data_IF_334612668890
#
_entry.id   IF_334612668890
#
_cell.length_a   1.000
_cell.length_b   1.000
_cell.length_c   1.000
_cell.angle_alpha   90.00
_cell.angle_beta   90.00
_cell.angle_gamma   90.00
#
_symmetry.space_group_name_H-M   'P 1'
#
loop_
_entity.id
_entity.type
_entity.pdbx_description
1 polymer ?
#
# COMPACT_ATOMS: atom_id res chain seq x y z
N UNK A 1 -66.38 6.33 -11.43
CA UNK A 1 -65.46 5.89 -12.45
C UNK A 1 -65.93 5.72 -14.02
N UNK A 2 -65.04 6.77 -14.72
CA UNK A 2 -65.87 6.33 -16.60
C UNK A 2 -64.32 5.42 -16.56
N UNK A 3 -64.27 4.47 -17.98
CA UNK A 3 -63.48 3.87 -18.23
C UNK A 3 -63.82 3.93 -19.56
N UNK A 4 -62.90 5.10 -20.26
CA UNK A 4 -63.26 4.77 -22.17
C UNK A 4 -62.06 4.60 -22.42
N UNK A 5 -62.19 3.33 -23.13
CA UNK A 5 -61.12 2.56 -23.69
C UNK A 5 -60.73 2.60 -25.29
N UNK A 6 -60.07 3.21 -26.10
CA UNK A 6 -59.67 3.69 -27.09
C UNK A 6 -58.72 2.91 -27.61
N UNK A 7 -58.88 1.67 -28.60
CA UNK A 7 -58.34 1.16 -29.31
C UNK A 7 -57.81 1.37 -30.54
N UNK A 8 -56.11 1.50 -30.56
CA UNK A 8 -55.57 2.15 -32.06
C UNK A 8 -54.93 1.03 -32.18
N UNK A 9 -55.08 0.67 -33.93
CA UNK A 9 -54.14 -0.42 -34.95
C UNK A 9 -52.92 0.48 -35.56
N UNK A 10 -51.90 -0.22 -35.00
CA UNK A 10 -50.67 0.26 -36.17
C UNK A 10 -50.88 -0.99 -37.55
N UNK A 11 -50.42 0.03 -38.46
CA UNK A 11 -50.11 -0.47 -39.39
C UNK A 11 -49.13 -2.14 -39.34
N UNK A 12 -48.30 -2.13 -38.71
CA UNK A 12 -47.70 -3.58 -38.45
C UNK A 12 -48.92 -4.49 -37.52
N UNK A 13 -49.71 -5.03 -37.14
CA UNK A 13 -50.66 -5.70 -36.75
C UNK A 13 -50.97 -5.70 -34.91
N UNK A 14 -49.67 -5.12 -34.42
CA UNK A 14 -49.65 -5.21 -33.02
C UNK A 14 -50.84 -4.60 -32.23
N UNK A 15 -51.73 -4.74 -31.18
CA UNK A 15 -52.26 -3.91 -30.64
C UNK A 15 -51.80 -3.59 -29.49
N UNK A 16 -51.71 -2.09 -29.29
CA UNK A 16 -51.24 -1.09 -28.09
C UNK A 16 -53.05 -1.12 -27.38
N UNK A 17 -52.34 -1.32 -25.88
CA UNK A 17 -54.22 -0.98 -25.35
C UNK A 17 -53.74 0.18 -24.35
N UNK A 18 -53.88 1.47 -24.41
CA UNK A 18 -53.72 2.48 -23.56
C UNK A 18 -55.32 2.55 -22.69
N UNK A 19 -54.97 2.52 -21.61
CA UNK A 19 -56.36 2.87 -20.77
C UNK A 19 -55.97 4.07 -19.70
N UNK A 20 -56.39 5.00 -19.90
CA UNK A 20 -56.78 6.69 -19.39
C UNK A 20 -57.57 6.37 -18.18
N UNK A 21 -56.76 7.29 -17.13
CA UNK A 21 -57.85 7.61 -15.59
C UNK A 21 -57.80 9.12 -15.59
N UNK A 22 -58.76 9.82 -15.36
CA UNK A 22 -58.70 11.18 -15.72
C UNK A 22 -60.13 11.12 -13.91
N UNK A 23 -58.98 12.17 -13.27
CA UNK A 23 -59.75 12.65 -12.04
C UNK A 23 -60.02 13.87 -11.73
N UNK A 24 -60.85 14.21 -11.89
CA UNK A 24 -61.94 16.23 -12.17
C UNK A 24 -61.36 16.81 -10.94
N UNK A 25 -59.98 17.17 -10.69
CA UNK A 25 -60.04 18.55 -10.34
C UNK A 25 -59.01 19.97 -10.58
N UNK A 26 -59.42 21.24 -10.78
CA UNK A 26 -58.74 21.97 -11.98
C UNK A 26 -57.33 22.58 -11.66
N UNK A 27 -56.81 22.76 -12.56
CA UNK A 27 -56.04 23.66 -12.69
C UNK A 27 -54.60 23.33 -13.04
N UNK A 28 -53.64 23.27 -13.88
CA UNK A 28 -52.58 23.17 -14.79
C UNK A 28 -52.28 21.24 -14.60
N UNK A 29 -53.03 21.08 -16.39
CA UNK A 29 -52.08 19.55 -16.83
C UNK A 29 -50.61 19.77 -17.11
N UNK A 30 -49.61 19.25 -16.86
CA UNK A 30 -48.57 18.81 -16.95
C UNK A 30 -49.01 17.28 -18.03
N UNK A 31 -48.97 17.46 -19.32
CA UNK A 31 -48.75 15.86 -19.81
C UNK A 31 -47.54 15.66 -19.80
N UNK A 32 -47.30 14.23 -18.77
CA UNK A 32 -46.39 13.47 -18.84
C UNK A 32 -46.79 12.26 -20.03
N UNK A 33 -46.05 12.33 -21.18
CA UNK A 33 -45.93 11.25 -21.99
C UNK A 33 -44.73 10.12 -21.73
N UNK A 34 -45.26 9.41 -20.93
CA UNK A 34 -44.44 8.15 -20.42
C UNK A 34 -44.67 6.99 -21.60
N UNK A 35 -43.78 7.28 -22.43
CA UNK A 35 -43.57 6.26 -23.72
C UNK A 35 -43.19 5.00 -23.39
N UNK A 36 -43.29 3.87 -23.06
CA UNK A 36 -42.98 2.72 -22.28
C UNK A 36 -42.63 2.43 -23.50
N UNK A 37 -41.10 2.85 -24.44
CA UNK A 37 -40.84 1.79 -25.19
C UNK A 37 -40.13 0.41 -24.88
N UNK A 38 -40.71 -0.39 -24.69
CA UNK A 38 -39.99 -2.01 -24.66
C UNK A 38 -39.27 -2.21 -26.01
N UNK A 39 -38.40 -1.27 -26.51
CA UNK A 39 -37.02 -2.03 -27.06
C UNK A 39 -36.36 -2.77 -26.45
N UNK A 40 -36.36 -4.09 -25.60
CA UNK A 40 -35.43 -4.78 -25.24
C UNK A 40 -33.73 -4.31 -25.84
N UNK A 41 -32.83 -3.63 -25.84
CA UNK A 41 -31.62 -3.48 -25.53
C UNK A 41 -31.29 -4.16 -24.07
N UNK A 42 -31.24 -5.07 -23.80
CA UNK A 42 -30.49 -5.53 -22.74
C UNK A 42 -28.66 -5.29 -22.80
N UNK A 43 -28.37 -3.62 -22.52
CA UNK A 43 -27.61 -3.42 -21.70
C UNK A 43 -26.73 -4.61 -20.61
N UNK A 44 -26.27 -5.93 -21.60
CA UNK A 44 -25.24 -6.10 -20.88
C UNK A 44 -24.13 -5.61 -20.46
N UNK A 45 -24.36 -4.82 -18.93
CA UNK A 45 -23.38 -4.31 -18.34
C UNK A 45 -22.43 -6.04 -18.15
N UNK A 46 -21.76 -6.10 -19.01
CA UNK A 46 -20.02 -6.43 -18.84
C UNK A 46 -19.73 -6.03 -17.85
N UNK A 47 -19.80 -5.90 -16.66
CA UNK A 47 -18.92 -5.99 -15.68
C UNK A 47 -17.30 -7.00 -16.22
N UNK A 48 -16.43 -6.00 -17.04
CA UNK A 48 -15.36 -6.72 -16.82
C UNK A 48 -14.78 -6.57 -15.88
N UNK A 49 -14.45 -7.76 -15.88
CA UNK A 49 -13.57 -7.82 -14.49
C UNK A 49 -12.08 -7.26 -14.87
N UNK A 50 -11.97 -6.08 -14.17
CA UNK A 50 -10.90 -5.65 -14.83
C UNK A 50 -9.75 -6.01 -13.91
N UNK A 51 -8.61 -6.71 -14.33
CA UNK A 51 -7.49 -7.01 -13.48
C UNK A 51 -7.01 -6.03 -12.47
N UNK A 52 -6.90 -5.82 -11.24
CA UNK A 52 -6.49 -4.46 -10.82
C UNK A 52 -5.09 -4.33 -11.11
N UNK A 53 -4.26 -5.44 -11.50
CA UNK A 53 -2.91 -4.92 -12.11
C UNK A 53 -2.63 -4.45 -13.42
N UNK A 54 -3.52 -4.87 -14.12
CA UNK A 54 -3.60 -4.11 -15.71
C UNK A 54 -4.39 -2.72 -15.31
N UNK A 55 -5.35 -2.91 -14.99
CA UNK A 55 -5.95 -1.48 -15.06
C UNK A 55 -4.89 -0.29 -14.44
N UNK A 56 -3.95 -0.72 -13.86
CA UNK A 56 -2.91 0.56 -13.15
C UNK A 56 -0.94 0.20 -14.08
N UNK A 57 -1.13 -0.27 -15.23
CA UNK A 57 -0.35 -0.30 -16.24
C UNK A 57 0.84 -1.30 -15.69
N UNK A 58 0.45 -2.40 -14.83
CA UNK A 58 1.34 -3.15 -14.74
C UNK A 58 1.68 -4.77 -14.84
N UNK A 59 2.09 -5.40 -15.81
CA UNK A 59 2.07 -6.55 -15.21
C UNK A 59 2.17 -7.37 -14.65
N UNK A 60 1.77 -8.49 -14.46
CA UNK A 60 1.77 -9.74 -13.50
C UNK A 60 2.95 -10.25 -13.51
N UNK A 61 3.62 -11.09 -12.60
CA UNK A 61 5.00 -11.27 -12.75
C UNK A 61 4.73 -13.11 -12.18
N UNK A 62 5.91 -14.00 -12.30
CA UNK A 62 5.75 -15.29 -11.58
C UNK A 62 7.17 -15.70 -10.95
N UNK A 63 7.70 -14.48 -11.52
CA UNK A 63 9.09 -14.72 -10.67
C UNK A 63 9.45 -14.89 -9.32
N UNK A 64 9.93 -15.84 -8.65
CA UNK A 64 10.18 -15.53 -7.39
C UNK A 64 9.05 -15.99 -6.37
N UNK A 65 8.04 -16.49 -6.86
CA UNK A 65 6.93 -17.06 -5.98
C UNK A 65 7.02 -17.45 -4.93
N UNK A 66 8.05 -18.50 -4.55
CA UNK A 66 9.12 -19.11 -3.31
C UNK A 66 8.87 -17.76 -2.35
N UNK A 67 9.60 -17.04 -2.81
CA UNK A 67 9.73 -15.53 -2.04
C UNK A 67 9.08 -15.37 -1.20
N UNK A 68 8.41 -14.64 -2.27
CA UNK A 68 7.00 -14.20 -1.64
C UNK A 68 5.86 -15.05 -0.76
N UNK A 69 5.65 -16.56 -1.03
CA UNK A 69 4.82 -17.22 -0.76
C UNK A 69 5.46 -17.56 1.00
N UNK A 70 6.36 -17.37 1.01
CA UNK A 70 7.41 -17.58 2.38
C UNK A 70 6.99 -16.38 2.97
N UNK A 71 7.22 -15.18 2.64
CA UNK A 71 7.20 -13.93 3.29
C UNK A 71 5.55 -13.64 3.91
N UNK A 72 4.86 -14.08 2.81
CA UNK A 72 3.32 -13.78 3.45
C UNK A 72 3.29 -15.09 4.00
N UNK A 73 3.22 -16.05 4.31
CA UNK A 73 3.45 -17.40 5.07
C UNK A 73 3.73 -16.70 6.60
N UNK A 74 4.67 -16.06 6.77
CA UNK A 74 5.42 -15.16 7.48
C UNK A 74 4.66 -13.83 8.43
N UNK A 75 4.47 -13.22 7.89
CA UNK A 75 3.30 -11.97 7.47
C UNK A 75 2.33 -12.81 8.68
N UNK A 76 1.34 -13.96 7.86
CA UNK A 76 0.28 -14.25 8.38
C UNK A 76 0.35 -15.07 9.84
N UNK A 77 1.61 -15.78 10.34
CA UNK A 77 1.50 -16.08 11.44
C UNK A 77 1.50 -14.74 12.67
N UNK A 78 2.05 -13.91 11.95
CA UNK A 78 2.05 -12.26 12.81
C UNK A 78 0.86 -11.67 12.89
N UNK A 79 -0.05 -11.49 12.17
CA UNK A 79 -0.44 -10.71 12.46
C UNK A 79 -1.97 -11.45 12.89
N UNK A 80 -2.13 -12.80 12.48
CA UNK A 80 -3.32 -13.50 13.37
C UNK A 80 -4.83 -12.58 13.17
N UNK A 81 -5.67 -12.61 14.68
CA UNK A 81 -6.59 -11.54 14.35
C UNK A 81 -6.49 -10.11 14.17
N UNK A 82 -5.24 -9.58 14.65
CA UNK A 82 -5.20 -8.09 14.26
C UNK A 82 -4.87 -7.50 13.04
N UNK A 83 -5.35 -8.11 11.79
CA UNK A 83 -5.19 -7.58 10.55
C UNK A 83 -6.09 -8.69 9.50
N UNK A 84 -6.06 -8.55 8.37
CA UNK A 84 -6.85 -9.63 7.50
C UNK A 84 -5.33 -10.91 6.88
N UNK A 85 -6.16 -11.88 6.53
CA UNK A 85 -4.84 -12.96 5.86
C UNK A 85 -4.52 -12.53 5.13
N UNK A 86 -3.54 -12.68 4.70
CA UNK A 86 -2.97 -12.59 3.04
C UNK A 86 -3.19 -13.78 2.39
N UNK A 87 -3.11 -13.88 0.82
CA UNK A 87 -3.57 -14.52 0.32
C UNK A 87 -2.73 -14.46 -0.87
N UNK A 88 -1.72 -15.75 -1.24
CA UNK A 88 -1.38 -15.10 -3.01
C UNK A 88 -2.55 -14.96 -4.20
N UNK A 89 -2.65 -13.90 -4.96
CA UNK A 89 -3.51 -13.76 -6.24
C UNK A 89 -3.67 -14.97 -6.92
N UNK A 90 -3.02 -15.58 -6.82
CA UNK A 90 -3.04 -17.15 -8.07
C UNK A 90 -3.82 -17.97 -7.22
N UNK A 91 -4.02 -18.16 -5.71
CA UNK A 91 -4.70 -18.96 -5.53
C UNK A 91 -6.09 -18.59 -4.57
N UNK A 92 -5.85 -17.62 -4.69
CA UNK A 92 -7.35 -16.64 -3.48
C UNK A 92 -8.13 -16.78 -4.54
N UNK A 93 -9.06 -16.96 -3.80
CA UNK A 93 -10.82 -17.36 -4.40
C UNK A 93 -11.53 -16.03 -4.03
N UNK A 94 -12.50 -15.29 -5.31
CA UNK A 94 -13.29 -14.25 -4.90
C UNK A 94 -14.26 -14.66 -3.90
N UNK A 95 -14.26 -13.99 -2.84
CA UNK A 95 -15.34 -14.33 -1.78
C UNK A 95 -14.80 -14.65 -0.78
N UNK A 96 -13.55 -15.13 -0.13
CA UNK A 96 -13.47 -15.21 1.32
C UNK A 96 -12.59 -13.57 1.75
N UNK A 97 -13.52 -13.08 2.29
CA UNK A 97 -13.94 -12.03 2.98
C UNK A 97 -12.82 -11.01 3.84
N UNK A 98 -12.06 -12.96 4.58
CA UNK A 98 -11.52 -12.73 5.53
C UNK A 98 -9.58 -12.40 4.91
N UNK A 99 -9.82 -12.93 3.07
CA UNK A 99 -8.54 -13.06 3.03
C UNK A 99 -8.22 -11.52 1.97
N UNK A 100 -6.90 -11.08 1.57
CA UNK A 100 -6.99 -9.87 1.10
C UNK A 100 -5.81 -10.88 -0.13
N UNK A 101 -5.92 -10.39 -1.66
CA UNK A 101 -4.85 -11.29 -2.29
C UNK A 101 -3.74 -10.08 -2.58
N UNK A 102 -2.83 -10.95 -2.40
CA UNK A 102 -1.43 -10.20 -2.87
C UNK A 102 -0.85 -10.29 -4.23
N UNK A 103 -0.65 -9.44 -5.04
CA UNK A 103 -0.79 -9.79 -6.95
C UNK A 103 1.05 -9.44 -6.56
N UNK A 104 1.80 -9.93 -7.55
CA UNK A 104 3.14 -10.15 -7.87
C UNK A 104 3.40 -9.46 -9.24
N UNK A 105 3.53 -8.37 -9.04
CA UNK A 105 3.77 -6.98 -10.10
C UNK A 105 4.87 -6.83 -10.51
N UNK A 106 4.95 -6.08 -12.06
CA UNK A 106 6.06 -5.60 -12.37
C UNK A 106 6.16 -4.06 -13.02
N UNK A 107 6.84 -3.07 -12.87
CA UNK A 107 6.48 -2.19 -12.91
C UNK A 107 7.30 -2.34 -14.63
N UNK A 108 6.87 -1.01 -15.90
CA UNK A 108 7.74 -0.66 -16.63
C UNK A 108 9.10 -0.28 -16.21
N UNK A 109 10.19 -0.60 -17.14
CA UNK A 109 10.97 -0.15 -17.14
C UNK A 109 11.37 1.45 -17.18
N UNK A 110 12.44 1.85 -16.31
CA UNK A 110 12.23 2.79 -15.64
C UNK A 110 10.75 4.05 -15.07
N UNK A 111 10.31 2.89 -14.76
CA UNK A 111 8.92 3.64 -14.10
C UNK A 111 9.55 4.06 -12.29
N UNK A 112 8.83 4.67 -11.35
CA UNK A 112 8.86 4.93 -10.04
C UNK A 112 8.24 4.04 -9.67
N UNK A 113 8.71 3.07 -8.64
CA UNK A 113 8.33 1.76 -7.97
C UNK A 113 8.74 1.38 -6.87
N UNK A 114 7.73 0.85 -6.10
CA UNK A 114 8.29 0.66 -4.56
C UNK A 114 8.02 -1.00 -4.07
N UNK A 115 8.70 -1.60 -3.46
CA UNK A 115 9.10 -2.98 -3.03
C UNK A 115 7.46 -3.45 -2.62
N UNK A 116 6.94 -2.90 -1.77
CA UNK A 116 5.08 -3.49 -1.41
C UNK A 116 4.23 -1.66 -1.24
N UNK A 117 2.96 -2.48 -1.79
CA UNK A 117 2.08 -1.11 -1.48
C UNK A 117 0.54 -1.98 -2.11
N UNK A 118 -0.54 -1.19 -0.75
CA UNK A 118 -1.74 -1.11 -1.22
C UNK A 118 -2.26 -0.05 -2.28
N UNK A 119 -2.94 -0.35 -3.38
CA UNK A 119 -2.96 0.43 -4.01
C UNK A 119 -4.09 1.10 -3.57
N UNK A 120 -4.93 2.44 -3.91
CA UNK A 120 -6.18 3.01 -4.35
C UNK A 120 -7.07 2.31 -4.65
N UNK A 121 -8.40 2.30 -3.95
CA UNK A 121 -9.29 1.25 -4.87
C UNK A 121 -9.13 0.11 -5.14
N UNK A 122 -8.53 -0.01 -3.76
CA UNK A 122 -8.22 -1.80 -4.10
C UNK A 122 -8.02 -2.05 -2.67
N UNK A 123 -8.89 -3.56 -2.16
CA UNK A 123 -8.13 -3.98 -0.85
C UNK A 123 -7.28 -5.84 -1.47
N UNK A 124 -6.28 -4.98 -2.19
CA UNK A 124 -5.19 -6.10 -2.20
C UNK A 124 -3.81 -5.34 -1.85
N UNK A 125 -2.74 -6.17 -1.85
CA UNK A 125 -1.18 -5.92 -1.82
C UNK A 125 -0.90 -5.96 -3.30
N UNK A 126 -0.10 -5.54 -3.61
CA UNK A 126 0.82 -5.20 -5.03
C UNK A 126 2.84 -5.61 -4.43
N UNK A 127 3.15 -6.26 -4.63
CA UNK A 127 4.57 -6.82 -4.45
C UNK A 127 5.45 -6.47 -5.75
N UNK A 128 6.45 -5.71 -5.96
CA UNK A 128 7.15 -5.93 -6.74
C UNK A 128 8.88 -5.92 -6.29
N UNK A 129 9.01 -7.40 -6.88
CA UNK A 129 9.85 -7.84 -6.33
C UNK A 129 11.52 -7.56 -7.17
N UNK A 130 11.40 -7.13 -8.21
CA UNK A 130 12.47 -6.48 -8.68
C UNK A 130 12.90 -5.15 -8.25
N UNK A 131 11.62 -3.84 -7.88
CA UNK A 131 11.93 -2.72 -6.83
C UNK A 131 12.77 -3.34 -5.47
N UNK A 132 12.04 -4.70 -4.88
CA UNK A 132 12.52 -5.19 -3.73
C UNK A 132 14.37 -5.33 -3.40
N UNK A 133 14.04 -6.36 -4.73
CA UNK A 133 15.71 -5.99 -4.80
C UNK A 133 16.71 -5.26 -5.48
N UNK A 134 16.49 -4.17 -5.64
CA UNK A 134 17.06 -3.44 -6.25
C UNK A 134 17.42 -2.18 -5.08
N UNK A 135 16.01 -2.37 -4.26
CA UNK A 135 16.27 -1.87 -2.86
C UNK A 135 17.23 -2.29 -2.02
N UNK A 136 17.29 -3.67 -1.61
CA UNK A 136 17.71 -4.79 -1.12
C UNK A 136 19.77 -4.09 -1.30
N UNK A 137 19.49 -4.18 -2.42
CA UNK A 137 20.60 -4.02 -3.28
C UNK A 137 21.55 -2.62 -2.86
N UNK A 138 20.60 -1.32 -3.05
CA UNK A 138 21.06 -0.40 -2.51
C UNK A 138 21.64 -0.08 -1.10
N UNK A 139 20.88 -0.98 0.01
CA UNK A 139 20.76 -0.70 1.44
C UNK A 139 21.90 -2.52 1.37
N UNK A 140 22.42 -2.64 1.07
CA UNK A 140 23.21 -4.07 1.02
C UNK A 140 24.89 -3.90 0.75
N UNK A 141 24.96 -2.89 -0.12
CA UNK A 141 26.22 -2.69 -1.27
C UNK A 141 26.94 -2.30 -0.28
N UNK A 142 28.36 -2.71 -0.47
CA UNK A 142 29.31 -1.30 0.18
C UNK A 142 29.86 -1.77 1.69
N UNK A 143 31.34 -1.12 1.99
CA UNK A 143 32.02 -1.50 3.26
C UNK A 143 31.65 -1.85 4.58
N UNK A 144 31.90 -2.38 5.60
CA UNK A 144 30.78 -3.17 6.63
C UNK A 144 29.37 -3.00 6.54
N UNK A 145 28.51 -3.53 5.34
CA UNK A 145 27.43 -3.87 5.36
C UNK A 145 27.42 -5.24 5.40
N UNK A 146 26.03 -5.72 6.62
CA UNK A 146 25.60 -6.89 6.42
C UNK A 146 24.48 -7.27 5.37
N UNK A 147 25.04 -8.85 5.30
CA UNK A 147 23.91 -9.60 4.11
C UNK A 147 22.41 -9.33 4.64
N UNK A 148 21.37 -8.70 4.16
CA UNK A 148 20.22 -8.73 4.57
C UNK A 148 19.41 -9.75 4.06
N UNK A 149 18.29 -10.88 4.64
CA UNK A 149 17.72 -11.64 4.62
C UNK A 149 16.49 -11.28 3.98
N UNK A 150 16.35 -11.75 2.60
CA UNK A 150 15.15 -10.62 1.83
C UNK A 150 13.66 -11.56 2.29
N UNK A 151 13.61 -12.71 2.74
CA UNK A 151 12.29 -13.40 3.08
C UNK A 151 11.52 -12.30 4.48
N UNK A 152 12.71 -11.97 5.56
CA UNK A 152 12.29 -11.52 6.95
C UNK A 152 12.00 -9.75 6.91
N UNK A 153 12.95 -9.35 5.62
CA UNK A 153 12.47 -7.72 5.35
C UNK A 153 11.18 -8.03 4.47
N UNK A 154 10.83 -8.80 3.41
CA UNK A 154 9.66 -8.54 2.52
C UNK A 154 8.38 -9.22 3.84
N UNK A 155 8.58 -9.98 4.58
CA UNK A 155 7.80 -9.82 5.91
C UNK A 155 7.13 -8.74 6.54
N UNK A 156 8.48 -8.07 6.95
CA UNK A 156 8.19 -6.97 7.75
C UNK A 156 7.35 -5.74 6.94
N UNK A 157 7.67 -5.38 5.45
CA UNK A 157 6.64 -4.63 4.67
C UNK A 157 5.88 -5.46 4.25
N UNK A 158 5.51 -6.35 4.62
CA UNK A 158 3.50 -7.22 4.40
C UNK A 158 3.26 -6.67 5.35
N UNK A 159 3.88 -7.03 6.81
CA UNK A 159 2.82 -6.39 7.97
C UNK A 159 2.78 -5.19 8.07
N UNK A 160 3.42 -4.02 7.41
CA UNK A 160 3.82 -2.62 6.94
C UNK A 160 2.61 -2.28 5.84
N UNK A 161 1.80 -3.34 5.40
CA UNK A 161 0.75 -3.49 4.70
C UNK A 161 -0.48 -3.56 5.28
N UNK A 162 -0.44 -5.17 5.81
CA UNK A 162 -1.09 -4.74 6.68
C UNK A 162 -2.00 -3.87 7.70
N UNK A 163 -1.08 -3.00 8.22
CA UNK A 163 -0.98 -2.04 8.48
C UNK A 163 -2.13 -1.04 8.20
N UNK A 164 -1.67 -0.76 6.49
CA UNK A 164 -2.59 0.16 5.52
C UNK A 164 -3.84 -0.26 5.62
N UNK A 165 -4.21 -2.11 5.87
CA UNK A 165 -5.45 -2.14 5.27
C UNK A 165 -6.12 -2.48 6.56
N UNK A 166 -5.53 -2.72 7.64
CA UNK A 166 -6.52 -2.77 9.11
C UNK A 166 -6.46 -1.23 9.39
N UNK A 167 -6.21 -0.15 8.71
CA UNK A 167 -6.49 1.44 9.21
C UNK A 167 -7.11 1.86 8.11
N UNK A 168 -7.73 1.22 7.14
CA UNK A 168 -8.20 1.81 5.90
C UNK A 168 -7.50 3.15 5.24
N UNK A 169 -5.95 2.94 5.42
CA UNK A 169 -5.46 4.18 4.80
C UNK A 169 -4.64 4.20 3.67
N UNK A 170 -5.25 3.42 2.51
CA UNK A 170 -4.95 2.77 1.58
C UNK A 170 -4.42 4.34 0.49
N UNK A 171 -3.71 4.33 -0.54
CA UNK A 171 -3.28 5.71 -1.09
C UNK A 171 -2.81 5.67 -2.37
N UNK A 172 -1.91 4.78 -2.71
CA UNK A 172 -0.68 4.25 -3.79
C UNK A 172 -1.74 4.60 -5.26
N UNK A 173 -1.20 5.36 -5.90
CA UNK A 173 -1.79 5.74 -7.24
C UNK A 173 -1.27 5.02 -8.17
N UNK A 174 -1.18 4.85 -9.07
CA UNK A 174 -0.74 4.60 -10.73
C UNK A 174 -1.03 5.10 -11.78
N UNK A 175 -0.42 5.72 -12.47
CA UNK A 175 -0.35 6.43 -14.03
C UNK A 175 0.60 5.72 -14.54
N UNK A 176 0.17 4.68 -15.60
CA UNK A 176 0.99 3.94 -16.60
C UNK A 176 1.80 3.20 -15.91
N UNK A 177 1.53 2.75 -14.88
CA UNK A 177 2.41 1.62 -14.06
C UNK A 177 3.28 2.17 -13.36
N UNK A 178 3.86 3.56 -13.07
CA UNK A 178 4.38 4.47 -12.36
C UNK A 178 3.50 4.83 -11.34
N UNK A 179 4.26 4.80 -10.45
CA UNK A 179 3.55 4.98 -8.75
C UNK A 179 3.82 6.95 -8.87
N UNK A 180 2.60 7.22 -8.76
CA UNK A 180 2.12 8.81 -8.49
C UNK A 180 3.04 9.39 -7.78
N UNK A 181 3.61 10.16 -7.11
CA UNK A 181 4.27 10.68 -6.07
C UNK A 181 2.95 11.93 -5.18
N UNK A 182 2.82 10.78 -4.33
CA UNK A 182 1.76 11.64 -3.35
C UNK A 182 2.27 12.50 -2.81
N UNK A 183 2.98 13.88 -3.15
CA UNK A 183 3.20 14.95 -2.11
C UNK A 183 1.98 16.07 -2.11
N UNK A 184 0.69 15.41 -2.06
CA UNK A 184 -0.55 16.02 -2.36
C UNK A 184 -0.88 16.75 -0.66
N UNK A 185 -0.56 16.04 -0.03
CA UNK A 185 -0.97 16.15 2.15
C UNK A 185 0.36 15.84 2.24
N UNK A 186 1.08 16.84 3.05
CA UNK A 186 2.56 15.57 2.99
C UNK A 186 1.94 15.31 4.97
N UNK A 187 1.44 15.99 5.64
CA UNK A 187 0.84 15.86 6.71
C UNK A 187 0.64 14.37 7.13
N UNK A 188 -0.78 14.35 6.76
CA UNK A 188 -1.95 12.76 6.94
C UNK A 188 -0.86 11.67 6.18
N UNK A 189 -0.04 11.92 5.04
CA UNK A 189 0.27 11.02 3.92
C UNK A 189 1.57 10.37 5.33
N UNK A 190 2.37 11.19 5.73
CA UNK A 190 3.42 11.08 7.00
C UNK A 190 2.05 10.08 7.80
N UNK A 191 1.64 10.40 8.30
CA UNK A 191 0.92 9.92 9.76
C UNK A 191 0.16 8.59 9.68
N UNK A 192 -0.59 8.50 8.36
CA UNK A 192 -0.73 7.00 7.79
C UNK A 192 0.64 6.18 7.73
N UNK A 193 1.44 6.45 6.75
CA UNK A 193 3.11 5.56 6.88
C UNK A 193 3.26 5.28 7.80
N UNK A 194 3.53 6.16 8.88
CA UNK A 194 3.91 5.94 10.56
C UNK A 194 3.14 5.29 11.46
N UNK A 195 1.43 5.15 10.75
CA UNK A 195 0.37 4.33 12.00
C UNK A 195 0.61 2.84 11.35
N UNK A 196 1.10 2.64 10.03
CA UNK A 196 1.25 1.37 9.31
C UNK A 196 2.74 0.72 9.68
N UNK A 197 3.46 1.47 10.05
CA UNK A 197 4.95 0.73 11.00
C UNK A 197 4.77 0.65 12.27
N UNK A 198 3.89 1.61 12.83
CA UNK A 198 4.25 1.51 14.16
C UNK A 198 3.34 0.10 14.89
N UNK A 199 2.00 -0.07 13.36
CA UNK A 199 1.20 -1.18 13.78
C UNK A 199 2.36 -2.84 13.17
N UNK A 200 3.37 -2.65 12.37
CA UNK A 200 4.16 -3.73 11.37
C UNK A 200 4.84 -3.52 13.26
N UNK A 201 5.51 -2.97 13.78
CA UNK A 201 6.48 -2.83 14.77
C UNK A 201 5.86 -3.49 16.01
N UNK A 202 4.86 -3.15 16.16
CA UNK A 202 4.26 -3.82 17.90
C UNK A 202 3.73 -5.28 17.59
N UNK A 203 3.33 -5.44 16.32
CA UNK A 203 3.48 -6.85 16.13
C UNK A 203 4.62 -7.59 16.29
N UNK A 204 5.70 -7.12 15.61
CA UNK A 204 7.21 -7.90 15.61
C UNK A 204 7.59 -7.70 17.30
N UNK A 205 7.19 -6.86 18.03
CA UNK A 205 7.75 -6.72 19.15
C UNK A 205 6.59 -7.59 19.77
N UNK A 206 5.62 -7.56 20.29
CA UNK A 206 4.66 -8.56 20.63
C UNK A 206 5.20 -10.34 20.85
N UNK A 207 5.11 -10.40 19.37
CA UNK A 207 5.71 -12.18 19.05
C UNK A 207 7.08 -12.31 19.66
N UNK A 208 7.89 -11.71 19.33
CA UNK A 208 9.29 -12.14 19.83
C UNK A 208 9.96 -11.62 21.11
N UNK A 209 8.66 -11.41 22.35
CA UNK A 209 8.44 -11.26 23.67
C UNK A 209 7.66 -12.68 23.78
N UNK A 210 7.00 -13.08 22.82
CA UNK A 210 5.90 -14.45 23.40
C UNK A 210 6.70 -15.57 23.82
N UNK A 211 6.25 -16.08 24.47
CA UNK A 211 6.73 -17.82 24.81
C UNK A 211 5.15 -18.37 24.71
N UNK A 212 4.30 -17.74 24.63
CA UNK A 212 2.88 -19.03 24.35
C UNK A 212 3.40 -19.85 23.17
N UNK A 213 3.68 -19.40 21.77
CA UNK A 213 4.47 -19.60 20.61
C UNK A 213 5.00 -19.56 19.56
N UNK A 214 5.80 -20.60 20.11
CA UNK A 214 7.60 -20.51 19.83
C UNK A 214 8.05 -20.29 18.37
N UNK A 215 7.06 -20.70 17.88
CA UNK A 215 7.51 -20.63 15.92
C UNK A 215 6.95 -19.33 15.90
N UNK A 216 5.75 -18.64 15.78
CA UNK A 216 5.77 -17.02 15.73
C UNK A 216 6.89 -16.26 16.47
N UNK A 217 7.27 -16.76 17.73
CA UNK A 217 8.22 -15.92 18.47
C UNK A 217 9.57 -15.69 17.53
N UNK A 218 10.47 -17.32 17.39
CA UNK A 218 11.14 -17.24 16.51
C UNK A 218 11.20 -16.39 15.17
N UNK A 219 9.75 -16.62 14.42
CA UNK A 219 10.15 -15.69 13.34
C UNK A 219 10.04 -14.00 13.42
N UNK A 220 8.74 -13.82 14.25
CA UNK A 220 9.15 -12.27 14.93
C UNK A 220 10.37 -12.04 14.81
N UNK A 221 11.79 -12.56 15.63
CA UNK A 221 13.03 -12.53 16.30
C UNK A 221 13.83 -12.36 14.74
N UNK A 222 13.68 -12.87 13.90
CA UNK A 222 14.29 -13.51 12.78
C UNK A 222 13.85 -11.84 12.10
N UNK A 223 12.88 -11.51 12.02
CA UNK A 223 12.21 -9.79 11.35
C UNK A 223 13.34 -8.67 12.34
N UNK A 224 13.02 -8.86 13.29
CA UNK A 224 13.85 -7.93 14.01
C UNK A 224 14.93 -7.44 14.37
N UNK A 225 15.64 -8.92 13.87
CA UNK A 225 16.58 -8.76 13.56
C UNK A 225 17.42 -8.29 12.37
N UNK A 226 16.74 -9.13 11.60
CA UNK A 226 16.96 -8.17 10.18
C UNK A 226 16.79 -6.37 9.94
N UNK A 227 15.36 -6.08 10.69
CA UNK A 227 15.58 -4.65 10.58
C UNK A 227 16.92 -4.16 11.84
N UNK A 228 17.14 -5.41 12.63
CA UNK A 228 18.81 -4.30 13.54
C UNK A 228 19.79 -4.27 12.27
N UNK A 229 19.82 -5.04 11.25
CA UNK A 229 21.17 -5.34 10.70
C UNK A 229 20.95 -4.23 9.03
N UNK A 230 19.34 -4.32 8.97
CA UNK A 230 19.29 -2.91 7.58
C UNK A 230 19.84 -1.56 8.58
N UNK A 231 19.05 -1.30 10.21
CA UNK A 231 19.40 -0.12 10.79
C UNK A 231 20.97 0.32 10.93
N UNK A 232 22.09 -1.11 10.99
CA UNK A 232 23.14 -1.00 11.14
C UNK A 232 23.71 -0.49 9.33
N UNK A 233 23.66 -1.09 8.47
CA UNK A 233 23.94 -1.00 7.19
C UNK A 233 23.69 0.73 6.70
N UNK A 234 22.40 1.42 6.89
CA UNK A 234 22.13 2.09 6.88
C UNK A 234 23.14 3.77 7.86
N UNK A 235 23.66 2.96 9.27
CA UNK A 235 24.59 4.04 9.89
C UNK A 235 25.82 3.27 9.64
N UNK A 236 26.76 2.64 8.95
CA UNK A 236 27.76 2.16 8.05
C UNK A 236 28.01 3.00 6.94
N UNK A 237 26.40 3.29 6.36
CA UNK A 237 26.66 4.26 4.92
C UNK A 237 27.25 6.03 5.72
N UNK A 238 26.42 6.09 6.40
CA UNK A 238 26.87 7.55 6.96
C UNK A 238 28.53 7.51 7.71
N UNK A 239 29.17 6.70 8.05
CA UNK A 239 30.05 6.58 8.90
C UNK A 239 31.02 6.24 8.17
N UNK A 240 31.04 5.72 6.65
CA UNK A 240 32.15 4.77 5.91
C UNK A 240 31.99 5.26 4.53
N UNK A 241 30.83 5.63 3.78
CA UNK A 241 30.96 6.22 2.84
C UNK A 241 30.78 7.85 2.60
N UNK A 242 29.78 8.46 3.66
CA UNK A 242 29.30 10.02 3.52
C UNK A 242 29.84 10.79 4.80
N UNK A 243 31.39 9.90 4.88
CA UNK A 243 32.29 10.60 6.74
C UNK A 243 31.84 12.12 6.63
N UNK A 244 31.54 12.64 8.00
CA UNK A 244 31.27 13.68 8.34
C UNK A 244 29.50 14.03 8.17
N UNK A 245 28.93 13.13 7.20
CA UNK A 245 27.36 13.57 7.00
C UNK A 245 26.76 13.65 8.48
N UNK A 246 26.80 13.27 9.45
CA UNK A 246 26.12 12.95 10.92
C UNK A 246 26.81 14.74 11.59
N UNK A 247 27.69 14.56 11.33
CA UNK A 247 28.33 16.29 12.28
C UNK A 247 27.91 17.22 11.67
N UNK A 248 28.03 17.82 10.25
CA UNK A 248 26.98 18.71 9.25
C UNK A 248 25.95 18.07 8.92
N UNK A 249 25.27 17.15 9.81
CA UNK A 249 23.63 17.33 8.30
C UNK A 249 23.55 16.96 7.48
N UNK A 250 23.91 16.67 6.52
CA UNK A 250 24.16 17.00 5.10
C UNK A 250 23.21 16.72 4.40
N UNK A 251 22.32 17.23 3.82
CA UNK A 251 20.84 17.49 3.81
C UNK A 251 20.76 16.04 1.99
N UNK A 252 21.32 15.61 1.67
CA UNK A 252 21.57 14.77 1.01
C UNK A 252 21.43 12.81 1.35
N UNK A 253 21.81 13.14 2.93
CA UNK A 253 22.13 11.64 3.72
C UNK A 253 20.89 11.68 4.16
N UNK A 254 19.98 13.12 4.48
CA UNK A 254 19.39 12.45 5.97
C UNK A 254 17.52 13.07 5.71
N UNK A 255 17.43 13.48 4.63
CA UNK A 255 16.28 14.62 4.04
C UNK A 255 15.74 13.58 2.39
N UNK A 256 14.61 13.25 2.11
CA UNK A 256 14.61 12.27 0.87
C UNK A 256 14.19 12.99 0.00
N UNK A 257 15.25 13.19 -1.03
CA UNK A 257 14.63 13.70 -2.42
C UNK A 257 13.62 12.30 -3.27
N UNK A 258 12.83 13.43 -3.18
CA UNK A 258 11.36 12.91 -4.18
C UNK A 258 11.12 11.44 -3.79
N UNK A 259 10.79 10.69 -3.36
CA UNK A 259 10.53 9.37 -2.87
C UNK A 259 9.13 9.75 -2.72
N UNK A 260 8.51 8.10 -3.10
CA UNK A 260 6.74 7.83 -2.79
C UNK A 260 6.71 7.65 -1.17
N UNK A 261 7.37 7.52 -0.38
CA UNK A 261 7.48 7.10 1.04
C UNK A 261 8.60 8.19 1.52
N UNK A 262 7.92 9.37 2.73
CA UNK A 262 9.17 9.88 2.85
C UNK A 262 9.65 9.76 4.22
N UNK A 263 10.70 9.70 4.68
CA UNK A 263 11.63 9.46 5.36
C UNK A 263 12.14 8.18 5.53
N UNK A 264 12.49 7.29 4.81
CA UNK A 264 12.21 6.03 4.80
C UNK A 264 13.49 5.49 5.98
N UNK A 265 14.74 5.98 5.79
CA UNK A 265 15.60 5.75 6.76
C UNK A 265 15.37 6.28 8.15
N UNK A 266 14.77 7.32 8.88
CA UNK A 266 13.64 7.63 9.64
C UNK A 266 13.01 7.03 10.01
N UNK A 267 12.10 6.28 9.56
CA UNK A 267 11.24 5.26 9.37
C UNK A 267 11.54 3.64 10.34
N UNK A 268 12.73 3.15 9.51
CA UNK A 268 13.43 2.07 10.04
C UNK A 268 13.82 2.49 10.99
N UNK A 269 14.68 2.92 11.75
CA UNK A 269 15.61 3.33 12.67
C UNK A 269 14.09 3.85 13.76
N UNK A 270 12.84 4.02 13.34
CA UNK A 270 11.54 4.50 14.22
C UNK A 270 11.25 2.83 14.92
N UNK A 271 11.02 2.07 13.60
CA UNK A 271 10.78 0.99 13.99
C UNK A 271 11.30 0.41 14.06
N UNK A 272 12.58 -0.12 14.57
CA UNK A 272 13.69 -0.53 15.00
C UNK A 272 13.61 0.21 16.38
N UNK A 273 13.73 0.79 16.93
CA UNK A 273 13.41 1.37 18.46
C UNK A 273 12.36 1.10 19.08
N UNK A 274 10.85 0.68 18.16
CA UNK A 274 9.78 0.41 18.79
C UNK A 274 9.84 -1.22 18.96
N UNK A 275 10.57 -1.81 18.54
CA UNK A 275 10.23 -3.18 18.50
C UNK A 275 11.26 -3.51 19.92
N UNK A 276 12.87 -3.14 19.42
CA UNK A 276 13.71 -3.27 20.54
C UNK A 276 13.41 -2.38 22.06
N UNK A 277 13.24 -1.56 21.91
CA UNK A 277 13.09 -0.43 23.20
C UNK A 277 13.97 -0.02 23.35
N UNK A 278 15.52 -0.35 23.19
CA UNK A 278 16.64 -0.29 24.16
C UNK A 278 16.99 0.82 23.83
N UNK A 279 18.46 1.37 24.77
CA UNK A 279 18.90 2.59 24.51
C UNK A 279 19.72 3.00 23.54
N UNK A 280 20.09 2.05 22.72
CA UNK A 280 21.09 2.25 21.99
C UNK A 280 19.95 2.32 20.61
N UNK A 281 19.05 1.73 19.88
CA UNK A 281 18.17 2.07 19.38
C UNK A 281 17.51 3.84 19.56
N UNK A 282 17.30 4.06 20.78
CA UNK A 282 17.13 5.16 21.09
C UNK A 282 17.93 6.08 20.57
N UNK A 283 19.38 6.01 21.02
CA UNK A 283 20.52 6.91 20.66
C UNK A 283 20.49 6.90 19.66
N UNK A 284 20.34 5.85 18.08
CA UNK A 284 20.34 6.10 16.80
C UNK A 284 19.18 7.16 16.40
N UNK A 285 18.16 6.83 16.60
CA UNK A 285 16.99 7.91 16.23
C UNK A 285 17.31 8.87 16.64
N UNK A 286 17.47 9.31 17.74
CA UNK A 286 18.09 11.05 18.13
C UNK A 286 18.87 11.38 17.06
N UNK A 287 20.14 10.85 17.01
CA UNK A 287 21.44 11.05 16.81
C UNK A 287 20.82 11.50 15.44
N UNK A 288 20.32 10.26 14.49
CA UNK A 288 19.42 10.63 12.75
C UNK A 288 18.56 12.17 12.93
N UNK A 289 17.62 12.34 13.72
CA UNK A 289 16.82 13.60 13.91
C UNK A 289 17.73 14.42 14.09
N UNK A 290 18.61 14.68 15.44
CA UNK A 290 19.94 15.78 15.35
C UNK A 290 20.32 16.06 14.17
N UNK A 291 20.86 15.36 13.60
CA UNK A 291 21.72 15.17 12.01
C UNK A 291 20.62 16.25 11.08
N UNK A 292 19.56 15.54 11.42
CA UNK A 292 18.06 16.14 10.13
C UNK A 292 18.07 17.32 10.46
N UNK A 293 18.20 17.78 11.75
CA UNK A 293 17.82 19.28 12.14
C UNK A 293 19.05 20.34 12.12
N UNK A 294 20.16 19.81 12.33
CA UNK A 294 21.34 21.19 11.83
C UNK A 294 21.34 20.77 10.46
N UNK A 295 20.72 19.79 9.65
CA UNK A 295 20.42 20.26 8.29
C UNK A 295 19.71 21.12 7.51
N UNK A 296 18.29 21.13 8.31
CA UNK A 296 17.58 22.32 8.60
C UNK A 296 17.65 23.48 8.59
N UNK A 297 18.62 23.86 9.13
CA UNK A 297 19.07 25.25 9.19
C UNK A 297 19.55 25.74 8.17
N UNK A 298 19.10 27.12 7.57
CA UNK A 298 19.36 27.81 6.40
C UNK A 298 20.82 28.08 7.06
N UNK A 299 21.11 28.72 7.77
CA UNK A 299 22.54 29.21 8.65
C UNK A 299 23.56 28.12 8.09
N UNK A 300 24.44 28.53 7.29
CA UNK A 300 25.44 27.46 6.72
C UNK A 300 26.18 27.34 8.22
N UNK A 301 26.30 26.23 8.77
CA UNK A 301 27.45 25.39 9.81
C UNK A 301 28.97 26.19 9.52
N UNK A 302 29.13 26.52 8.23
CA UNK A 302 30.53 27.34 7.98
C UNK A 302 29.74 28.01 6.91
N UNK A 303 30.26 29.48 7.58
CA UNK A 303 30.38 30.61 6.83
C UNK A 303 32.06 30.39 6.36
N UNK A 304 32.56 29.71 5.04
CA UNK A 304 33.79 30.07 4.97
C UNK A 304 34.88 31.42 4.75
N UNK A 305 35.71 31.31 5.46
CA UNK A 305 36.42 33.04 5.76
C UNK A 305 36.74 33.67 4.52
#
# INVERSE_FOLDING_TARGET
MHIEKLTLKNQNGSRTLLSFYTRKSLSHAIVFVAGISMLGNSILLVAADHDPVALRGLQHTNAERPLLESAIKSANLMTKANGPTLTPSWTWNEGDAQSVPVYLVKSPAGAISTPAVVPRDCTCVFVNLPAFEAWLNAHSKGSGRMTLESKHLLTFMLLHEVGHLSKNTTGAEFSNGSLSQLNTEPALAKAREEAADEFAAELVREWSRSTSDFTTSIEANWVANELTKLSWNMQAYRTLDEFGALETGKPLVFFDQNMSHPNLAWRILRSNHLIQQSEETKALLHNFEEARQKGADPLPLYQSP
#
